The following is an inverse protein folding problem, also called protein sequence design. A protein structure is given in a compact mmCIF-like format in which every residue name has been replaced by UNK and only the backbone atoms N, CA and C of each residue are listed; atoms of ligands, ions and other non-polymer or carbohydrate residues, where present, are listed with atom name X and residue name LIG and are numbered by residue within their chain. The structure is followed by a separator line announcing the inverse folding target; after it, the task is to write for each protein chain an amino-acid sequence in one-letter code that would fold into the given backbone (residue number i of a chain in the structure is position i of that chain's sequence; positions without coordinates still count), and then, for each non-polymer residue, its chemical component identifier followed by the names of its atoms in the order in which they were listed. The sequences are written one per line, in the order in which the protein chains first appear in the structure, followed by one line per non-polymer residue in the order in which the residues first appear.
data_IF_714552338300
#
_entry.id   IF_714552338300
#
_cell.length_a   1.000
_cell.length_b   1.000
_cell.length_c   1.000
_cell.angle_alpha   90.00
_cell.angle_beta   90.00
_cell.angle_gamma   90.00
#
_symmetry.space_group_name_H-M   'P 1'
#
loop_
_entity.id
_entity.type
_entity.pdbx_description
1 polymer ?
#
# COMPACT_ATOMS: atom_id res chain seq x y z
N UNK A 1 -14.44 2.67 2.60
CA UNK A 1 -13.35 1.71 1.77
C UNK A 1 -12.08 1.35 2.63
N UNK A 2 -11.67 -0.05 2.33
CA UNK A 2 -10.66 -0.28 3.26
C UNK A 2 -9.39 -1.19 2.35
N UNK A 3 -8.27 -1.35 2.69
CA UNK A 3 -7.15 -1.79 2.09
C UNK A 3 -6.84 -3.08 2.73
N UNK A 4 -6.88 -4.34 2.68
CA UNK A 4 -6.80 -5.64 3.19
C UNK A 4 -5.46 -6.31 2.70
N UNK A 5 -4.62 -6.35 3.07
CA UNK A 5 -3.27 -7.33 3.04
C UNK A 5 -3.85 -8.69 3.19
N UNK A 6 -4.04 -9.82 2.21
CA UNK A 6 -4.22 -11.55 2.68
C UNK A 6 -2.67 -12.20 1.93
N UNK A 7 -2.66 -12.99 2.89
CA UNK A 7 -1.71 -14.45 2.54
C UNK A 7 -2.02 -14.64 1.41
N UNK A 8 -1.39 -15.31 0.19
CA UNK A 8 -1.54 -16.01 -0.87
C UNK A 8 -2.56 -17.06 -0.68
N UNK A 9 -2.45 -17.86 0.45
CA UNK A 9 -2.98 -18.93 0.59
C UNK A 9 -4.51 -18.90 0.93
N UNK A 10 -4.54 -17.71 1.84
CA UNK A 10 -5.94 -17.33 2.24
C UNK A 10 -6.81 -16.58 1.30
N UNK A 11 -6.15 -16.04 -0.50
CA UNK A 11 -6.83 -15.37 -0.91
C UNK A 11 -8.16 -15.52 -1.17
N UNK A 12 -8.14 -17.21 -1.73
CA UNK A 12 -9.69 -17.44 -2.07
C UNK A 12 -10.66 -17.87 -1.04
N UNK A 13 -10.67 -18.22 -0.15
CA UNK A 13 -11.01 -18.24 1.31
C UNK A 13 -11.22 -16.47 1.84
N UNK A 14 -10.46 -15.92 1.61
CA UNK A 14 -11.27 -14.44 1.91
C UNK A 14 -12.03 -13.60 0.62
N UNK A 15 -11.81 -14.45 -0.51
CA UNK A 15 -12.93 -14.14 -1.55
C UNK A 15 -14.21 -14.21 -1.76
N UNK A 16 -14.11 -15.93 -1.15
CA UNK A 16 -15.72 -16.21 -0.69
C UNK A 16 -16.52 -15.69 0.38
N UNK A 17 -15.52 -15.08 1.59
CA UNK A 17 -16.00 -14.47 2.82
C UNK A 17 -16.48 -12.79 2.25
N UNK A 18 -15.92 -12.67 1.51
CA UNK A 18 -16.14 -10.92 1.13
C UNK A 18 -17.51 -11.22 -0.01
N UNK A 19 -18.27 -12.16 -0.85
CA UNK A 19 -18.93 -12.50 -1.67
C UNK A 19 -19.94 -11.41 -0.96
N UNK A 20 -20.57 -10.72 -2.23
CA UNK A 20 -21.63 -9.74 -1.87
C UNK A 20 -21.31 -8.50 -1.97
N UNK A 21 -20.25 -7.97 -1.75
CA UNK A 21 -19.25 -6.77 -1.49
C UNK A 21 -18.71 -6.78 -2.68
N UNK A 22 -17.79 -5.37 -3.14
CA UNK A 22 -16.93 -5.09 -4.25
C UNK A 22 -15.64 -5.34 -3.43
N UNK A 23 -15.34 -5.90 -4.06
CA UNK A 23 -13.86 -6.21 -4.09
C UNK A 23 -12.99 -6.11 -4.89
N UNK A 24 -11.71 -5.13 -5.16
CA UNK A 24 -10.93 -4.98 -5.98
C UNK A 24 -9.56 -5.39 -5.97
N UNK A 25 -8.68 -6.19 -6.25
CA UNK A 25 -7.13 -6.42 -6.54
C UNK A 25 -6.22 -5.56 -6.65
N UNK A 26 -5.72 -4.98 -5.92
CA UNK A 26 -4.73 -3.70 -6.05
C UNK A 26 -3.22 -4.27 -6.66
N UNK A 27 -2.92 -5.13 -6.23
CA UNK A 27 -1.49 -5.38 -6.04
C UNK A 27 -0.76 -6.91 -5.05
N UNK A 28 0.27 -6.65 -4.94
CA UNK A 28 1.17 -7.59 -4.15
C UNK A 28 2.00 -7.42 -3.22
N UNK A 29 2.43 -7.42 -2.35
CA UNK A 29 3.56 -7.13 -1.58
C UNK A 29 5.04 -7.92 -1.84
N UNK A 30 5.56 -7.14 -1.91
CA UNK A 30 7.11 -7.47 -2.31
C UNK A 30 8.04 -7.23 -1.20
N UNK A 31 9.12 -8.10 -0.98
CA UNK A 31 10.02 -7.87 0.14
C UNK A 31 10.78 -6.63 -0.49
N UNK A 32 10.56 -5.63 -0.84
CA UNK A 32 11.24 -4.28 -1.56
C UNK A 32 10.85 -2.80 -0.34
N UNK A 33 11.64 -2.00 -0.24
CA UNK A 33 11.32 -0.45 0.39
C UNK A 33 10.59 0.12 -0.84
N UNK A 34 9.70 -0.22 -1.86
CA UNK A 34 9.46 0.93 -2.63
C UNK A 34 8.00 0.54 -2.86
N UNK A 35 7.40 1.48 -3.02
CA UNK A 35 5.58 1.64 -3.59
C UNK A 35 5.71 1.91 -5.04
N UNK A 36 5.16 1.04 -5.58
CA UNK A 36 5.27 0.99 -7.07
C UNK A 36 3.51 1.27 -7.38
N UNK A 37 2.97 2.02 -8.54
CA UNK A 37 1.51 2.20 -8.74
C UNK A 37 1.92 2.21 -10.22
N UNK A 38 1.37 0.87 -11.07
CA UNK A 38 1.33 0.94 -12.53
C UNK A 38 -0.09 1.42 -13.06
N UNK A 39 -0.21 1.43 -14.13
CA UNK A 39 -1.39 0.94 -14.80
C UNK A 39 -0.91 0.60 -16.09
N UNK A 40 -1.40 -1.08 -16.63
CA UNK A 40 -1.41 -1.74 -17.54
C UNK A 40 0.15 -1.98 -17.37
N UNK A 41 1.24 -1.49 -18.25
CA UNK A 41 2.68 -1.17 -18.49
C UNK A 41 3.55 0.06 -18.33
N UNK A 42 2.01 1.19 -17.85
CA UNK A 42 3.01 2.45 -17.50
C UNK A 42 3.07 2.47 -16.20
N UNK A 43 4.33 2.94 -15.40
CA UNK A 43 4.72 3.29 -14.15
C UNK A 43 4.09 4.57 -14.03
N UNK A 44 3.05 4.85 -12.98
CA UNK A 44 2.63 5.86 -12.66
C UNK A 44 3.83 6.77 -11.53
N UNK A 45 3.59 6.00 -10.59
CA UNK A 45 4.66 6.54 -9.19
C UNK A 45 5.68 5.56 -9.06
N UNK A 46 6.59 6.32 -8.74
CA UNK A 46 7.52 5.03 -7.70
C UNK A 46 8.41 5.87 -6.73
N UNK A 47 7.85 5.24 -5.32
CA UNK A 47 8.40 5.86 -3.96
C UNK A 47 9.06 5.38 -3.30
N UNK A 48 10.06 5.45 -2.24
CA UNK A 48 10.15 4.77 -1.13
C UNK A 48 9.78 5.59 -0.24
N UNK A 49 9.21 3.75 0.03
CA UNK A 49 8.15 3.91 1.28
C UNK A 49 8.95 4.89 2.84
N UNK A 50 10.05 4.76 2.80
CA UNK A 50 10.97 4.98 4.35
C UNK A 50 10.81 6.49 4.01
N UNK A 51 11.32 7.08 2.98
CA UNK A 51 10.97 8.54 2.47
C UNK A 51 9.97 9.18 3.01
N UNK A 52 8.50 8.29 2.76
CA UNK A 52 7.27 8.86 2.23
C UNK A 52 6.90 8.23 4.07
N UNK A 53 7.34 7.71 4.66
CA UNK A 53 6.65 7.69 6.03
C UNK A 53 7.49 8.69 6.62
N UNK A 54 8.84 8.99 6.35
CA UNK A 54 9.47 10.37 7.51
C UNK A 54 8.57 11.49 7.01
N UNK A 55 8.54 12.05 5.77
CA UNK A 55 7.79 12.84 5.15
C UNK A 55 6.43 13.31 5.92
N UNK A 56 5.33 12.23 5.80
CA UNK A 56 4.39 12.20 6.87
C UNK A 56 4.79 12.20 8.77
N UNK A 57 5.59 11.79 8.82
CA UNK A 57 5.89 11.90 10.40
C UNK A 57 6.51 13.41 10.64
N UNK A 58 7.61 13.98 9.82
CA UNK A 58 7.87 15.57 10.00
C UNK A 58 6.47 16.20 10.01
N UNK A 59 5.73 16.33 9.07
CA UNK A 59 4.45 16.69 9.00
C UNK A 59 3.77 16.62 10.40
N UNK A 60 3.75 15.52 10.97
CA UNK A 60 3.23 15.55 12.62
C UNK A 60 3.76 16.32 13.23
N UNK A 61 5.23 15.63 13.10
CA UNK A 61 5.88 16.47 14.46
C UNK A 61 6.55 17.83 14.61
N UNK A 62 5.21 18.78 15.18
CA UNK A 62 5.08 19.49 15.07
C UNK A 62 6.32 20.23 16.39
N UNK A 63 7.59 19.77 16.28
CA UNK A 63 8.53 20.24 17.25
C UNK A 63 9.13 21.02 16.00
N UNK A 64 8.75 21.01 14.70
CA UNK A 64 9.00 22.12 14.04
C UNK A 64 10.70 22.30 13.47
N UNK A 65 11.10 21.10 13.37
CA UNK A 65 12.33 20.95 12.92
C UNK A 65 13.90 21.05 13.54
N UNK A 66 14.45 20.82 14.45
CA UNK A 66 15.18 20.83 14.76
C UNK A 66 16.48 20.29 14.12
N UNK A 67 17.21 21.10 13.28
CA UNK A 67 17.98 20.13 12.76
C UNK A 67 19.66 20.36 13.59
#
# INVERSE_FOLDING_TARGET
RIVIAVSPENETDFLKQMAGSTTTYLGTIENTQSLSITDGFDEIISADVSQMVQSWQSTLDMTGGEI
#
